data_IF_117836286542
#
_entry.id   IF_117836286542
#
_cell.length_a   1.000
_cell.length_b   1.000
_cell.length_c   1.000
_cell.angle_alpha   90.00
_cell.angle_beta   90.00
_cell.angle_gamma   90.00
#
_symmetry.space_group_name_H-M   'P 1'
#
loop_
_entity.id
_entity.type
_entity.pdbx_description
1 polymer ?
#
# COMPACT_ATOMS: atom_id res chain seq x y z
N UNK A 1 -49.16 -23.97 8.04
CA UNK A 1 -49.02 -24.55 6.89
C UNK A 1 -49.24 -24.11 5.25
N UNK A 2 -48.23 -23.54 5.06
CA UNK A 2 -47.37 -22.64 3.67
C UNK A 2 -47.78 -21.98 3.08
N UNK A 3 -47.10 -20.66 3.07
CA UNK A 3 -46.12 -20.05 2.40
C UNK A 3 -45.89 -20.41 0.95
N UNK A 4 -46.34 -18.99 0.10
CA UNK A 4 -45.57 -19.11 -0.86
C UNK A 4 -45.83 -17.38 -1.78
N UNK A 5 -44.69 -17.06 -1.83
CA UNK A 5 -44.01 -15.90 -3.34
C UNK A 5 -43.62 -14.46 -2.48
N UNK A 6 -42.58 -14.18 -1.67
CA UNK A 6 -42.14 -13.04 -2.11
C UNK A 6 -41.02 -13.30 -3.27
N UNK A 7 -41.29 -12.46 -4.37
CA UNK A 7 -40.15 -12.81 -5.26
C UNK A 7 -39.03 -11.92 -4.78
N UNK A 8 -37.55 -12.42 -4.59
CA UNK A 8 -36.68 -10.93 -3.58
C UNK A 8 -36.39 -10.78 -5.69
N UNK A 9 -36.29 -9.26 -5.32
CA UNK A 9 -35.38 -8.38 -6.84
C UNK A 9 -34.06 -8.27 -6.41
N UNK A 10 -33.00 -9.11 -7.29
CA UNK A 10 -31.48 -8.43 -6.91
C UNK A 10 -31.32 -6.63 -7.28
N UNK A 11 -31.14 -6.19 -6.06
CA UNK A 11 -30.60 -4.91 -6.04
C UNK A 11 -28.95 -4.66 -6.58
N UNK A 12 -29.12 -4.11 -7.93
CA UNK A 12 -27.55 -3.54 -8.19
C UNK A 12 -27.01 -2.39 -7.68
N UNK A 13 -25.89 -2.34 -7.31
CA UNK A 13 -24.56 -1.48 -7.50
C UNK A 13 -24.09 -0.81 -5.98
N UNK A 14 -23.50 -1.40 -5.34
CA UNK A 14 -22.66 -0.76 -4.18
C UNK A 14 -21.72 0.12 -4.23
N UNK A 15 -21.60 0.45 -5.74
CA UNK A 15 -21.24 1.64 -6.68
C UNK A 15 -21.50 2.96 -6.25
N UNK A 16 -22.37 2.86 -5.99
CA UNK A 16 -23.69 4.58 -5.88
C UNK A 16 -23.02 4.70 -4.14
N UNK A 17 -22.90 4.62 -3.16
CA UNK A 17 -22.78 5.02 -2.03
C UNK A 17 -21.31 5.76 -1.92
N UNK A 18 -20.20 5.27 -2.33
CA UNK A 18 -18.80 6.52 -1.93
C UNK A 18 -18.64 7.53 -2.85
N UNK A 19 -19.89 8.11 -3.14
CA UNK A 19 -19.43 8.88 -4.48
C UNK A 19 -19.85 10.24 -3.70
N UNK A 20 -20.82 10.13 -2.38
CA UNK A 20 -21.65 11.25 -1.69
C UNK A 20 -21.38 12.12 -0.65
N UNK A 21 -20.04 11.52 -0.50
CA UNK A 21 -19.49 12.30 0.74
C UNK A 21 -18.44 13.04 0.62
N UNK A 22 -17.43 13.66 -0.33
CA UNK A 22 -16.47 13.70 -0.73
C UNK A 22 -16.28 15.46 -1.04
N UNK A 23 -17.68 15.87 -1.72
CA UNK A 23 -17.85 16.99 -2.05
C UNK A 23 -19.10 17.92 -2.21
N UNK A 24 -19.02 18.56 -0.55
CA UNK A 24 -19.42 19.67 0.35
C UNK A 24 -19.07 19.94 0.69
N UNK A 25 -18.08 21.00 1.11
CA UNK A 25 -17.88 21.87 1.70
C UNK A 25 -16.79 23.02 1.05
N UNK A 26 -17.01 24.31 1.81
CA UNK A 26 -16.13 25.44 1.19
C UNK A 26 -15.97 25.65 -0.57
N UNK A 27 -16.72 26.17 -1.01
CA UNK A 27 -16.72 27.32 -1.81
C UNK A 27 -16.69 28.69 -1.05
N UNK A 28 -15.89 29.08 -0.91
CA UNK A 28 -15.41 30.23 -0.06
C UNK A 28 -14.06 30.96 -0.72
N UNK A 29 -14.08 32.23 -1.41
CA UNK A 29 -13.23 32.93 -2.61
C UNK A 29 -11.64 33.51 -1.52
N UNK A 30 -10.65 33.04 -2.22
CA UNK A 30 -9.65 33.83 -2.19
C UNK A 30 -8.63 33.47 -3.42
N UNK A 31 -8.56 34.19 -4.63
CA UNK A 31 -7.41 34.09 -5.02
C UNK A 31 -6.77 34.77 -4.59
N UNK A 32 -5.30 34.44 -3.78
CA UNK A 32 -4.01 35.09 -3.44
C UNK A 32 -3.24 34.31 -4.70
N UNK A 33 -2.84 35.71 -5.60
CA UNK A 33 -1.31 35.00 -6.22
C UNK A 33 -0.21 34.39 -6.29
N UNK A 34 -0.10 33.56 -7.45
CA UNK A 34 0.97 32.93 -7.66
C UNK A 34 2.13 33.91 -7.77
N UNK A 35 3.42 34.10 -6.82
CA UNK A 35 4.36 34.70 -7.09
C UNK A 35 5.46 33.49 -7.50
N UNK A 36 5.42 33.27 -8.63
CA UNK A 36 6.53 32.51 -9.28
C UNK A 36 7.84 32.70 -9.04
N UNK A 37 8.57 32.56 -7.90
CA UNK A 37 10.11 32.82 -7.80
C UNK A 37 10.78 31.79 -8.23
N UNK A 38 10.94 31.27 -9.30
CA UNK A 38 11.93 29.82 -9.75
C UNK A 38 13.36 29.82 -8.99
N UNK A 39 13.28 29.17 -7.87
CA UNK A 39 14.60 29.02 -7.22
C UNK A 39 15.41 28.01 -7.88
N UNK A 40 16.08 28.09 -8.98
CA UNK A 40 17.00 27.54 -9.89
C UNK A 40 17.90 26.80 -8.81
N UNK A 41 17.55 25.47 -8.19
CA UNK A 41 18.49 24.31 -7.92
C UNK A 41 19.55 24.46 -8.03
N UNK A 42 20.77 25.23 -7.65
CA UNK A 42 21.67 24.92 -8.73
C UNK A 42 22.30 23.86 -8.14
N UNK A 43 23.12 22.94 -8.94
CA UNK A 43 23.42 21.31 -8.62
C UNK A 43 24.94 21.35 -8.08
N UNK A 44 25.43 22.13 -7.43
CA UNK A 44 26.17 21.97 -6.08
C UNK A 44 25.12 22.25 -4.77
N UNK A 45 24.22 22.03 -4.93
CA UNK A 45 23.54 22.11 -3.57
C UNK A 45 22.97 20.28 -3.45
N UNK A 46 23.23 19.65 -4.95
CA UNK A 46 22.68 18.07 -5.00
C UNK A 46 24.11 17.33 -4.78
N UNK A 47 24.63 17.87 -4.67
CA UNK A 47 26.56 17.43 -4.51
C UNK A 47 26.97 17.15 -2.98
N UNK A 48 26.45 18.35 -2.33
CA UNK A 48 26.58 18.48 -0.72
C UNK A 48 25.56 18.02 0.28
N UNK A 49 24.71 16.78 0.13
CA UNK A 49 24.33 15.95 0.61
C UNK A 49 25.73 15.03 1.52
N UNK A 50 25.65 15.07 2.61
CA UNK A 50 26.88 14.07 3.29
C UNK A 50 26.48 12.87 3.36
N UNK A 51 27.62 12.00 3.34
CA UNK A 51 27.83 10.94 3.39
C UNK A 51 27.27 9.91 4.56
N UNK A 52 27.16 10.78 5.09
CA UNK A 52 26.33 10.22 6.57
C UNK A 52 24.52 11.09 6.74
N UNK A 53 24.39 11.56 5.71
CA UNK A 53 22.95 11.99 5.04
C UNK A 53 22.68 10.78 4.07
N UNK A 54 23.28 10.13 3.29
CA UNK A 54 22.83 9.05 2.64
C UNK A 54 22.87 7.66 3.24
N UNK A 55 23.78 7.83 4.85
CA UNK A 55 23.16 6.47 5.53
C UNK A 55 22.22 6.57 6.65
N UNK A 56 21.65 7.55 6.67
CA UNK A 56 20.92 8.27 7.73
C UNK A 56 19.22 7.81 7.50
N UNK A 57 19.34 6.82 6.14
CA UNK A 57 17.69 6.10 5.85
C UNK A 57 17.49 4.95 6.74
N UNK A 58 16.26 5.79 7.57
CA UNK A 58 15.78 4.49 9.26
C UNK A 58 14.79 3.36 8.03
N UNK A 59 14.92 2.30 8.68
CA UNK A 59 14.33 1.39 8.08
C UNK A 59 13.68 0.75 9.70
N UNK A 60 12.38 -0.10 9.13
CA UNK A 60 11.62 -0.51 10.48
C UNK A 60 11.23 -2.18 9.60
N UNK A 61 11.52 -2.60 8.33
CA UNK A 61 10.97 -3.91 8.33
C UNK A 61 12.20 -4.80 8.54
N UNK A 62 13.46 -4.61 8.77
CA UNK A 62 14.62 -5.62 9.24
C UNK A 62 14.48 -6.07 10.50
N UNK A 63 14.35 -5.39 11.71
CA UNK A 63 14.01 -5.59 13.04
C UNK A 63 12.70 -5.50 13.97
N UNK A 64 11.52 -4.80 12.85
CA UNK A 64 10.58 -4.33 13.82
C UNK A 64 10.76 -2.91 14.38
N UNK A 65 11.57 -2.42 14.25
CA UNK A 65 12.62 -1.29 15.04
C UNK A 65 13.20 0.04 14.23
N UNK A 66 12.80 0.82 14.44
CA UNK A 66 13.51 2.44 13.60
C UNK A 66 14.82 2.19 14.05
N UNK A 67 15.50 2.05 12.95
CA UNK A 67 17.33 2.21 12.96
C UNK A 67 17.69 2.44 11.13
N UNK A 68 19.25 2.75 11.53
CA UNK A 68 19.12 3.39 9.92
C UNK A 68 19.48 1.73 9.54
N UNK A 69 19.64 1.72 7.81
CA UNK A 69 19.47 0.50 6.81
C UNK A 69 21.04 -0.02 7.16
N UNK A 70 21.95 0.44 7.39
CA UNK A 70 23.16 -0.05 7.68
C UNK A 70 23.44 -0.61 8.84
N UNK A 71 22.31 -0.50 10.27
CA UNK A 71 22.87 -1.29 11.12
C UNK A 71 21.55 -2.32 10.86
N UNK A 72 20.51 -2.63 10.43
CA UNK A 72 19.46 -3.05 9.92
C UNK A 72 19.87 -4.65 9.87
N UNK A 73 19.15 -6.35 10.20
CA UNK A 73 20.18 -7.40 9.83
C UNK A 73 19.22 -7.91 9.03
N UNK A 74 19.46 -7.08 7.66
CA UNK A 74 18.96 -7.76 6.87
C UNK A 74 19.32 -6.96 5.32
N UNK A 75 18.98 -6.81 3.84
CA UNK A 75 19.01 -6.08 2.84
C UNK A 75 17.88 -5.30 2.61
N UNK A 76 17.85 -4.18 3.22
CA UNK A 76 17.05 -2.68 2.81
C UNK A 76 16.82 -2.19 1.77
N UNK A 77 15.72 -1.97 0.92
CA UNK A 77 15.33 -0.57 0.08
C UNK A 77 14.25 -0.10 0.76
N UNK A 78 14.84 1.24 0.67
CA UNK A 78 13.72 2.37 0.92
C UNK A 78 13.69 3.31 -0.20
N UNK A 79 12.10 4.02 -0.21
CA UNK A 79 11.66 4.75 -1.64
C UNK A 79 11.48 5.47 -0.47
N UNK A 80 11.73 6.86 -0.20
CA UNK A 80 11.40 8.02 0.23
C UNK A 80 9.71 8.51 -0.38
N UNK A 81 9.11 9.61 0.18
CA UNK A 81 7.96 10.07 -0.83
C UNK A 81 8.65 10.54 -2.04
N UNK A 82 9.71 11.61 -1.67
CA UNK A 82 10.54 12.46 -2.78
C UNK A 82 11.11 11.52 -3.70
N UNK A 83 11.54 10.65 -3.70
CA UNK A 83 12.09 9.57 -4.74
C UNK A 83 10.46 9.00 -5.24
N UNK A 84 9.44 8.27 -4.51
CA UNK A 84 8.26 8.40 -4.95
C UNK A 84 7.15 9.27 -5.87
N UNK A 85 7.49 10.60 -5.64
CA UNK A 85 7.29 11.97 -6.46
C UNK A 85 7.89 11.78 -7.80
N UNK A 86 9.59 11.92 -7.81
CA UNK A 86 10.46 12.17 -8.72
C UNK A 86 10.43 10.59 -9.56
N UNK A 87 10.20 9.78 -9.28
CA UNK A 87 10.55 8.97 -10.48
C UNK A 87 8.54 8.54 -10.96
N UNK A 88 7.97 8.94 -10.18
CA UNK A 88 6.24 9.33 -10.51
C UNK A 88 5.77 7.43 -10.53
N UNK A 89 6.54 7.22 -9.71
CA UNK A 89 5.99 5.45 -9.94
C UNK A 89 4.72 5.19 -8.63
N UNK A 90 3.73 5.19 -8.63
CA UNK A 90 2.56 4.93 -7.58
C UNK A 90 1.87 3.97 -7.44
N UNK A 91 2.67 2.59 -7.90
CA UNK A 91 2.38 1.18 -7.82
C UNK A 91 3.61 0.67 -7.31
N UNK A 92 3.20 -0.35 -6.13
CA UNK A 92 4.67 -1.19 -5.60
C UNK A 92 5.22 -1.88 -6.59
N UNK A 93 4.31 -2.06 -8.10
CA UNK A 93 5.24 -2.74 -9.19
C UNK A 93 6.05 -2.38 -9.82
N UNK A 94 6.05 -0.90 -9.99
CA UNK A 94 6.90 0.02 -10.30
C UNK A 94 8.43 -0.07 -9.34
N UNK A 95 8.32 0.16 -7.99
CA UNK A 95 9.38 0.50 -7.29
C UNK A 95 10.21 -0.74 -7.12
N UNK A 96 9.14 -2.21 -7.22
CA UNK A 96 9.85 -2.89 -7.15
C UNK A 96 10.82 -3.34 -8.77
N UNK A 97 9.99 -3.03 -9.81
CA UNK A 97 10.99 -3.23 -10.86
C UNK A 97 12.30 -2.92 -11.10
N UNK A 98 12.57 -1.33 -10.17
CA UNK A 98 13.67 -0.48 -9.82
C UNK A 98 14.71 -1.09 -8.27
N UNK A 99 13.77 -1.98 -8.14
CA UNK A 99 14.78 -2.71 -6.79
C UNK A 99 15.42 -3.83 -6.36
N UNK A 100 16.79 -3.12 -6.30
CA UNK A 100 17.62 -4.51 -6.54
C UNK A 100 17.40 -5.81 -5.94
N UNK A 101 17.19 -6.69 -6.66
CA UNK A 101 16.74 -8.86 -6.40
C UNK A 101 15.10 -8.39 -6.52
N UNK A 102 14.45 -7.10 -6.74
CA UNK A 102 12.91 -7.34 -6.38
C UNK A 102 12.90 -7.70 -8.17
N UNK A 103 11.57 -8.12 -8.35
CA UNK A 103 10.96 -7.53 -10.22
C UNK A 103 9.20 -7.80 -9.92
N UNK A 104 8.69 -7.46 -10.89
CA UNK A 104 7.41 -8.07 -11.63
C UNK A 104 7.82 -9.17 -12.90
N UNK A 105 6.58 -9.89 -12.72
CA UNK A 105 5.95 -10.41 -14.33
C UNK A 105 4.56 -10.68 -14.02
N UNK A 106 3.84 -10.71 -15.18
CA UNK A 106 2.66 -10.94 -15.10
C UNK A 106 2.16 -11.87 -15.38
N UNK A 107 1.12 -12.45 -14.84
CA UNK A 107 0.43 -13.55 -14.79
C UNK A 107 -0.98 -13.34 -14.71
N UNK A 108 -1.77 -13.64 -15.54
CA UNK A 108 -3.65 -13.79 -16.12
C UNK A 108 -3.92 -11.98 -15.58
N UNK A 109 -3.25 -10.73 -16.57
CA UNK A 109 -3.82 -10.07 -16.22
C UNK A 109 -3.46 -9.33 -15.20
N UNK A 110 -2.57 -9.79 -14.07
CA UNK A 110 -1.96 -9.05 -13.04
C UNK A 110 -0.58 -9.12 -13.20
N UNK A 111 0.38 -8.17 -12.05
CA UNK A 111 1.27 -8.02 -11.89
C UNK A 111 1.61 -8.65 -10.32
N UNK A 112 3.18 -9.79 -10.54
CA UNK A 112 2.92 -10.39 -9.30
C UNK A 112 4.35 -10.27 -8.53
N UNK A 113 5.34 -10.48 -7.43
CA UNK A 113 6.85 -10.11 -7.51
C UNK A 113 7.27 -11.19 -7.59
N UNK A 114 8.74 -10.83 -8.30
CA UNK A 114 9.59 -11.92 -7.81
C UNK A 114 11.06 -11.34 -7.04
N UNK A 115 11.43 -12.22 -6.36
CA UNK A 115 12.47 -11.95 -5.86
C UNK A 115 13.87 -12.51 -6.01
N UNK A 116 14.83 -12.24 -6.40
CA UNK A 116 16.23 -13.10 -6.66
C UNK A 116 15.88 -14.24 -7.07
N UNK A 117 15.58 -13.65 -8.65
CA UNK A 117 15.12 -15.00 -9.29
C UNK A 117 13.97 -16.10 -9.05
N UNK A 118 13.61 -15.94 -7.93
CA UNK A 118 12.04 -16.84 -7.39
C UNK A 118 11.10 -16.03 -7.60
N UNK A 119 9.93 -16.88 -9.00
CA UNK A 119 8.59 -16.23 -8.69
C UNK A 119 7.74 -16.14 -7.83
N UNK A 120 6.72 -16.12 -7.54
CA UNK A 120 5.72 -16.35 -6.45
C UNK A 120 5.42 -17.79 -6.38
N UNK A 121 5.53 -18.38 -7.93
CA UNK A 121 5.09 -19.49 -8.19
C UNK A 121 3.11 -19.46 -8.53
N UNK A 122 2.74 -18.76 -8.10
CA UNK A 122 1.29 -18.75 -8.36
C UNK A 122 0.85 -17.19 -8.61
N UNK A 123 0.05 -17.11 -9.02
CA UNK A 123 -0.72 -15.95 -9.62
C UNK A 123 -1.55 -15.27 -8.18
N UNK A 124 -0.94 -15.89 -7.08
CA UNK A 124 -2.09 -15.67 -5.68
C UNK A 124 -0.30 -14.70 -5.00
N UNK A 125 0.74 -14.38 -6.07
CA UNK A 125 1.68 -13.81 -4.76
C UNK A 125 1.72 -14.11 -3.44
N UNK A 126 1.40 -14.81 -3.04
CA UNK A 126 0.95 -15.25 -1.66
C UNK A 126 2.93 -15.70 -1.08
N UNK A 127 4.10 -15.12 -1.21
CA UNK A 127 4.61 -15.43 -0.88
C UNK A 127 5.72 -13.92 -0.07
N UNK A 128 5.18 -13.10 -0.29
CA UNK A 128 5.85 -11.59 -0.20
C UNK A 128 4.73 -11.34 1.05
N UNK A 129 5.19 -10.62 2.10
CA UNK A 129 4.64 -10.16 3.09
C UNK A 129 4.16 -8.64 2.85
N UNK A 130 3.24 -7.96 2.40
CA UNK A 130 2.38 -6.38 2.67
C UNK A 130 1.82 -6.12 3.84
N UNK A 131 2.46 -4.92 4.30
CA UNK A 131 2.19 -4.29 5.51
C UNK A 131 1.75 -2.65 5.49
N UNK A 132 1.15 -1.77 5.82
CA UNK A 132 0.87 -0.67 6.06
C UNK A 132 0.74 -0.46 7.43
N UNK A 133 2.30 0.21 7.64
CA UNK A 133 2.43 0.56 8.88
C UNK A 133 2.66 -0.11 10.12
N UNK A 134 3.15 -1.22 9.53
CA UNK A 134 3.20 -2.80 10.40
C UNK A 134 1.72 -4.07 9.97
N UNK A 135 1.04 -2.97 10.12
CA UNK A 135 -0.12 -4.21 9.90
C UNK A 135 -0.21 -4.63 8.19
N UNK A 136 -0.72 -5.93 8.49
CA UNK A 136 -0.57 -7.12 6.85
C UNK A 136 -1.73 -6.76 6.45
N UNK A 137 -1.87 -6.72 5.23
CA UNK A 137 -2.96 -6.33 4.31
C UNK A 137 -2.86 -6.94 3.44
N UNK A 138 -2.66 -8.15 3.17
CA UNK A 138 -2.56 -9.40 1.77
C UNK A 138 -4.00 -10.16 1.99
N UNK A 139 -4.29 -10.08 1.26
CA UNK A 139 -5.46 -10.93 1.01
C UNK A 139 -6.25 -12.34 1.68
N UNK A 140 -7.09 -11.77 2.68
CA UNK A 140 -7.15 -12.89 3.35
C UNK A 140 -7.79 -14.34 3.25
N UNK A 141 -7.99 -14.65 2.42
CA UNK A 141 -7.68 -16.00 1.75
C UNK A 141 -6.62 -16.45 0.94
N UNK A 142 -6.36 -15.92 -0.21
CA UNK A 142 -4.87 -16.40 -0.89
C UNK A 142 -3.63 -16.02 -0.31
N UNK A 143 -3.54 -14.94 0.49
CA UNK A 143 -2.64 -14.23 0.89
C UNK A 143 -1.84 -13.51 0.26
N UNK A 144 -2.60 -13.27 -1.14
CA UNK A 144 -1.85 -12.29 -2.36
C UNK A 144 -1.19 -10.86 -1.81
N UNK A 145 -0.04 -10.11 -1.86
CA UNK A 145 0.59 -9.50 -1.95
C UNK A 145 -0.61 -8.39 -2.70
N UNK A 146 -0.70 -7.56 -3.06
CA UNK A 146 -1.12 -6.18 -3.71
C UNK A 146 -0.09 -5.44 -4.21
N UNK A 147 -0.08 -5.66 -5.56
CA UNK A 147 1.12 -4.96 -6.41
C UNK A 147 0.87 -3.60 -7.30
N UNK A 148 -0.67 -3.54 -7.92
CA UNK A 148 -0.69 -2.71 -8.51
C UNK A 148 -1.75 -1.72 -7.97
N UNK A 149 -2.38 -0.60 -8.57
CA UNK A 149 -3.09 0.30 -8.55
C UNK A 149 -4.23 0.13 -7.46
N UNK A 150 -5.02 -0.69 -7.53
CA UNK A 150 -5.51 -1.06 -6.02
C UNK A 150 -4.78 -1.15 -4.70
N UNK A 151 -3.64 -0.37 -4.40
CA UNK A 151 -2.43 -0.10 -3.10
C UNK A 151 -2.29 1.33 -4.08
N UNK A 152 -2.70 2.53 -3.98
CA UNK A 152 -2.01 3.70 -4.46
C UNK A 152 -0.62 3.89 -3.63
N UNK A 153 0.66 4.18 -3.67
CA UNK A 153 1.59 4.85 -2.55
C UNK A 153 1.57 6.01 -2.44
N UNK A 154 0.70 7.10 -2.61
CA UNK A 154 0.84 8.69 -2.80
C UNK A 154 0.76 9.04 -1.35
N UNK A 155 0.27 8.26 -0.04
CA UNK A 155 0.13 8.61 0.80
C UNK A 155 1.48 8.02 1.77
N UNK A 156 2.21 7.71 1.27
CA UNK A 156 3.83 7.03 1.81
C UNK A 156 4.70 8.31 1.83
N UNK A 157 4.99 7.81 3.50
CA UNK A 157 6.13 9.13 4.01
C UNK A 157 7.45 8.65 3.08
N UNK A 158 7.59 6.59 3.48
CA UNK A 158 8.24 5.85 2.47
C UNK A 158 7.76 4.19 2.25
N UNK A 159 8.82 3.73 1.42
CA UNK A 159 8.28 2.26 1.39
C UNK A 159 9.38 1.06 1.21
N UNK A 160 9.48 0.56 2.22
CA UNK A 160 10.91 -0.26 2.74
C UNK A 160 10.03 -1.63 1.94
N UNK A 161 11.30 -2.16 1.06
CA UNK A 161 11.47 -3.62 0.75
C UNK A 161 12.71 -4.35 1.18
N UNK A 162 12.46 -5.26 2.29
CA UNK A 162 13.45 -6.35 2.76
C UNK A 162 13.41 -7.35 2.06
N UNK A 163 14.61 -7.91 1.48
CA UNK A 163 14.93 -8.86 0.08
C UNK A 163 15.24 -10.24 1.23
N UNK A 164 14.53 -11.26 1.39
CA UNK A 164 14.70 -12.70 1.38
C UNK A 164 13.49 -12.88 2.51
N UNK A 165 13.90 -14.15 3.31
CA UNK A 165 12.99 -14.87 4.49
C UNK A 165 12.98 -14.23 5.39
N UNK A 166 11.90 -13.15 5.66
CA UNK A 166 11.12 -12.43 6.78
C UNK A 166 10.36 -13.29 8.09
N UNK A 167 10.04 -14.60 7.36
CA UNK A 167 9.16 -15.41 7.98
C UNK A 167 9.36 -15.93 9.71
N UNK A 168 10.75 -15.50 10.19
CA UNK A 168 11.04 -15.89 11.35
C UNK A 168 10.68 -14.72 12.35
N UNK A 169 10.56 -13.39 11.33
CA UNK A 169 9.73 -12.41 11.84
C UNK A 169 8.42 -12.24 12.23
N UNK A 170 7.80 -11.76 10.96
CA UNK A 170 6.57 -12.09 10.71
C UNK A 170 5.97 -13.08 10.34
N UNK A 171 6.27 -14.35 10.07
CA UNK A 171 5.58 -15.31 10.02
C UNK A 171 5.49 -15.75 8.26
N UNK A 172 3.71 -16.30 8.22
CA UNK A 172 3.04 -16.28 6.87
C UNK A 172 3.52 -16.03 6.09
N UNK A 173 3.45 -15.66 4.74
CA UNK A 173 3.60 -14.21 3.70
C UNK A 173 4.93 -14.17 3.62
N UNK A 174 5.92 -14.11 4.63
CA UNK A 174 7.11 -13.51 4.87
C UNK A 174 8.56 -14.35 4.18
N UNK A 175 7.96 -15.46 3.28
CA UNK A 175 9.47 -16.47 2.68
C UNK A 175 10.56 -15.28 1.88
N UNK A 176 9.65 -14.82 0.63
CA UNK A 176 10.37 -14.29 -0.17
C UNK A 176 10.71 -12.72 0.16
N UNK A 177 10.10 -12.26 0.49
CA UNK A 177 10.44 -10.96 1.29
C UNK A 177 9.45 -10.36 2.18
N UNK A 178 9.41 -8.85 2.99
CA UNK A 178 8.50 -8.00 3.67
C UNK A 178 8.31 -6.78 2.60
N UNK A 179 7.15 -6.03 2.26
CA UNK A 179 7.18 -4.92 1.87
C UNK A 179 6.45 -4.23 2.61
N UNK A 180 6.90 -2.90 3.38
CA UNK A 180 6.30 -1.58 4.43
C UNK A 180 6.07 -0.66 4.14
N UNK A 181 4.97 -0.55 3.66
CA UNK A 181 4.21 0.98 3.45
C UNK A 181 4.65 2.14 4.62
N UNK A 182 5.09 2.92 4.92
CA UNK A 182 5.34 4.01 6.17
C UNK A 182 4.32 5.40 5.56
N UNK A 183 3.33 4.86 6.28
CA UNK A 183 2.21 6.47 5.78
C UNK A 183 2.82 8.01 7.10
N UNK A 184 2.71 8.99 5.85
CA UNK A 184 3.21 10.12 6.40
C UNK A 184 2.41 10.47 7.43
N UNK A 185 3.18 11.42 8.64
CA UNK A 185 2.96 11.42 9.60
C UNK A 185 2.50 13.24 9.81
N UNK A 186 2.28 13.86 10.36
CA UNK A 186 2.46 14.74 11.10
C UNK A 186 2.46 14.95 12.73
N UNK A 187 4.26 16.25 12.62
CA UNK A 187 4.63 16.11 14.06
C UNK A 187 4.46 16.97 14.73
N UNK A 188 3.49 18.66 14.11
CA UNK A 188 3.02 19.79 14.73
C UNK A 188 1.37 19.44 14.27
N UNK A 189 0.58 20.15 15.43
CA UNK A 189 -0.86 20.13 15.17
C UNK A 189 -1.22 21.08 13.81
N UNK A 190 -2.04 20.60 12.98
CA UNK A 190 -2.45 20.95 12.01
C UNK A 190 -3.13 19.94 11.23
N UNK A 191 -3.13 20.56 9.95
CA UNK A 191 -4.22 19.89 8.79
C UNK A 191 -3.22 19.95 7.86
N UNK A 192 -3.08 18.46 7.12
CA UNK A 192 -2.46 18.30 5.67
C UNK A 192 -3.30 17.79 4.77
N UNK A 193 -3.53 18.25 3.65
CA UNK A 193 -4.49 18.16 2.39
C UNK A 193 -3.81 17.82 1.12
N UNK A 194 -3.92 17.01 0.51
CA UNK A 194 -3.06 16.82 -0.72
C UNK A 194 -3.80 15.77 -1.95
N UNK A 195 -4.32 16.43 -3.14
CA UNK A 195 -5.03 15.51 -3.86
C UNK A 195 -4.41 15.48 -5.24
N UNK A 196 -3.93 14.19 -5.96
CA UNK A 196 -4.00 14.10 -6.91
C UNK A 196 -5.12 13.42 -8.23
N UNK A 197 -4.77 13.81 -9.20
CA UNK A 197 -5.95 13.47 -10.22
C UNK A 197 -5.11 13.41 -11.64
N UNK A 198 -5.22 12.17 -11.93
CA UNK A 198 -4.34 11.95 -14.03
C UNK A 198 -5.36 11.06 -14.59
N UNK A 199 -5.00 11.72 -15.80
CA UNK A 199 -5.53 10.92 -16.89
C UNK A 199 -5.05 10.77 -17.83
N UNK A 200 -5.10 9.50 -18.65
CA UNK A 200 -4.17 8.80 -19.73
C UNK A 200 -5.37 9.12 -21.18
N UNK A 201 -4.94 9.06 -21.93
CA UNK A 201 -5.13 8.91 -23.65
C UNK A 201 -5.21 7.42 -23.90
N UNK A 202 -4.33 6.46 -23.84
CA UNK A 202 -4.05 5.48 -24.45
C UNK A 202 -5.55 4.64 -24.34
N UNK A 203 -5.55 4.13 -22.82
CA UNK A 203 -6.37 3.30 -22.77
C UNK A 203 -7.17 4.07 -21.59
N UNK A 204 -7.57 5.49 -21.86
CA UNK A 204 -8.42 6.08 -20.70
C UNK A 204 -8.29 6.05 -19.15
N UNK A 205 -7.03 5.64 -18.68
CA UNK A 205 -6.50 5.81 -17.06
C UNK A 205 -7.19 6.48 -16.65
N UNK A 206 -7.71 6.61 -15.97
CA UNK A 206 -8.38 7.81 -14.39
C UNK A 206 -7.89 7.36 -13.48
N UNK A 207 -7.17 8.36 -12.68
CA UNK A 207 -6.88 8.04 -11.18
C UNK A 207 -6.87 8.87 -10.47
N UNK A 208 -7.61 9.12 -9.47
CA UNK A 208 -7.58 9.88 -8.19
C UNK A 208 -6.92 9.87 -6.96
N UNK A 209 -6.15 10.29 -6.03
CA UNK A 209 -5.54 10.10 -5.38
C UNK A 209 -5.85 11.09 -3.96
N UNK A 210 -6.33 10.54 -2.87
CA UNK A 210 -6.32 11.89 -1.57
C UNK A 210 -5.66 11.52 -0.22
N UNK A 211 -5.11 12.34 0.16
CA UNK A 211 -4.65 12.18 1.28
C UNK A 211 -4.43 13.21 2.24
N UNK A 212 -5.28 12.80 3.78
CA UNK A 212 -5.36 13.49 4.18
C UNK A 212 -4.79 13.22 5.98
N UNK A 213 -4.46 14.42 6.27
CA UNK A 213 -4.09 14.31 8.10
C UNK A 213 -3.91 15.61 9.00
N UNK A 214 -4.55 14.89 9.94
CA UNK A 214 -5.33 16.01 10.77
C UNK A 214 -4.64 15.68 12.40
N UNK A 215 -3.88 16.42 13.36
CA UNK A 215 -3.22 16.03 14.07
C UNK A 215 -3.37 17.54 14.89
N UNK A 216 -3.73 16.58 16.76
CA UNK A 216 -4.22 17.45 17.56
C UNK A 216 -2.96 17.20 18.56
N UNK A 217 -3.27 18.10 19.99
CA UNK A 217 -2.06 17.34 20.98
C UNK A 217 -3.18 16.08 22.03
N UNK A 218 -4.19 15.55 21.22
CA UNK A 218 -5.22 14.67 21.91
C UNK A 218 -4.84 13.34 20.78
N UNK A 219 -4.43 13.53 19.27
CA UNK A 219 -4.50 12.58 18.77
C UNK A 219 -4.33 12.95 16.96
N UNK A 220 -3.68 11.91 16.31
CA UNK A 220 -3.52 12.28 15.14
C UNK A 220 -4.94 11.27 13.65
N UNK A 221 -5.61 11.79 13.18
CA UNK A 221 -6.73 11.43 12.09
C UNK A 221 -5.97 11.21 10.89
N UNK A 222 -5.42 9.90 10.14
CA UNK A 222 -5.26 10.01 8.64
C UNK A 222 -6.28 9.13 7.73
N UNK A 223 -6.68 9.94 7.24
CA UNK A 223 -8.01 9.31 6.03
C UNK A 223 -6.88 9.00 4.75
N UNK A 224 -6.91 8.38 4.03
CA UNK A 224 -6.41 8.18 2.79
C UNK A 224 -7.47 7.46 1.70
N UNK A 225 -7.16 7.79 0.06
CA UNK A 225 -8.02 7.28 -0.88
C UNK A 225 -7.58 7.09 -2.01
N UNK A 226 -8.28 6.47 -2.81
CA UNK A 226 -7.39 5.72 -3.76
C UNK A 226 -8.75 5.64 -4.98
N UNK A 227 -9.42 5.92 -6.21
CA UNK A 227 -9.69 5.38 -6.83
C UNK A 227 -8.59 4.75 -8.39
N UNK A 228 -9.05 4.19 -9.06
CA UNK A 228 -8.46 4.02 -10.36
C UNK A 228 -9.44 3.24 -11.38
N UNK A 229 -9.09 3.54 -12.34
CA UNK A 229 -9.95 3.05 -13.40
C UNK A 229 -9.01 3.02 -15.38
N UNK A 230 -8.92 1.85 -15.84
CA UNK A 230 -8.59 1.55 -17.09
C UNK A 230 -9.41 0.76 -17.59
N UNK A 231 -9.94 1.17 -19.52
CA UNK A 231 -10.53 0.23 -20.26
C UNK A 231 -9.27 -0.92 -21.02
N UNK A 232 -9.83 -1.68 -21.55
CA UNK A 232 -9.05 -2.91 -21.90
C UNK A 232 -7.74 -2.20 -22.99
N UNK A 233 -6.55 -2.72 -22.62
CA UNK A 233 -5.26 -2.16 -23.54
C UNK A 233 -5.64 -2.12 -25.25
N UNK A 234 -5.16 -1.30 -25.71
CA UNK A 234 -5.29 -1.77 -27.17
C UNK A 234 -4.28 -3.21 -28.17
N UNK A 235 -3.80 -3.88 -27.33
CA UNK A 235 -2.95 -4.42 -27.60
C UNK A 235 -3.79 -5.81 -28.04
N UNK A 236 -2.88 -6.74 -28.94
CA UNK A 236 -3.65 -8.38 -29.16
C UNK A 236 -3.06 -9.12 -28.90
N UNK A 237 -3.94 -10.10 -28.58
CA UNK A 237 -3.07 -11.37 -28.86
C UNK A 237 -3.00 -12.12 -29.57
N UNK A 238 -3.54 -12.08 -30.77
CA UNK A 238 -3.40 -13.12 -31.97
C UNK A 238 -2.98 -12.46 -33.05
N UNK A 239 -3.22 -13.00 -34.23
CA UNK A 239 -2.31 -12.81 -35.80
C UNK A 239 -3.08 -11.30 -36.49
N UNK A 240 -4.28 -11.13 -35.42
CA UNK A 240 -5.03 -10.19 -36.91
C UNK A 240 -5.45 -9.39 -35.73
N UNK A 241 -5.39 -8.12 -36.01
CA UNK A 241 -5.89 -6.88 -35.61
C UNK A 241 -7.26 -6.88 -35.37
N UNK A 242 -8.04 -7.29 -34.20
CA UNK A 242 -9.31 -7.29 -34.57
C UNK A 242 -10.05 -7.53 -33.01
N UNK A 243 -11.29 -6.65 -32.36
CA UNK A 243 -11.93 -6.73 -31.57
C UNK A 243 -11.84 -8.22 -30.56
N UNK A 244 -12.00 -9.20 -31.58
CA UNK A 244 -11.94 -10.28 -30.64
C UNK A 244 -10.73 -11.56 -30.29
N UNK A 245 -9.67 -10.56 -30.64
CA UNK A 245 -8.47 -10.87 -30.53
C UNK A 245 -7.53 -9.78 -29.23
N UNK A 246 -8.28 -8.84 -28.68
CA UNK A 246 -8.10 -8.09 -27.84
C UNK A 246 -6.92 -8.54 -26.31
N UNK A 247 -6.36 -8.20 -25.83
CA UNK A 247 -6.04 -8.46 -24.34
C UNK A 247 -7.21 -7.71 -23.29
N UNK A 248 -7.03 -8.50 -22.63
CA UNK A 248 -8.50 -7.75 -21.51
C UNK A 248 -7.80 -7.79 -20.54
N UNK A 249 -7.34 -6.62 -20.04
CA UNK A 249 -6.52 -5.80 -18.66
C UNK A 249 -6.95 -4.86 -18.23
N UNK A 250 -8.29 -4.18 -18.62
CA UNK A 250 -9.29 -3.90 -18.04
C UNK A 250 -9.25 -3.40 -16.20
N UNK A 251 -9.23 -2.68 -15.33
CA UNK A 251 -9.28 -2.57 -14.25
C UNK A 251 -9.59 -1.37 -13.69
N UNK A 252 -10.50 -2.21 -12.44
CA UNK A 252 -11.31 -0.94 -11.89
C UNK A 252 -11.10 -0.81 -10.26
N UNK A 253 -10.03 -0.04 -9.43
CA UNK A 253 -9.76 -0.47 -8.00
C UNK A 253 -10.30 1.14 -7.09
N UNK A 254 -10.15 0.35 -6.05
CA UNK A 254 -11.14 1.40 -5.32
C UNK A 254 -9.66 1.34 -3.43
N UNK A 255 -9.32 1.99 -3.47
CA UNK A 255 -8.51 1.85 -2.02
C UNK A 255 -9.20 2.83 -0.92
N UNK A 256 -9.04 2.80 0.46
CA UNK A 256 -9.02 3.49 1.77
C UNK A 256 -8.69 3.29 2.67
N UNK A 257 -7.90 3.81 3.39
CA UNK A 257 -7.09 3.84 4.69
C UNK A 257 -8.04 4.95 5.58
N UNK A 258 -8.48 4.46 6.66
CA UNK A 258 -8.27 5.20 7.76
C UNK A 258 -7.56 4.83 9.19
N UNK A 259 -7.01 5.84 9.80
CA UNK A 259 -6.64 5.46 11.18
C UNK A 259 -6.84 6.45 11.94
N UNK A 260 -7.31 6.41 13.24
CA UNK A 260 -7.03 7.58 14.20
C UNK A 260 -6.61 6.82 15.89
N UNK A 261 -5.03 7.68 15.80
CA UNK A 261 -4.83 7.21 16.80
C UNK A 261 -4.81 8.26 17.94
N UNK A 262 -4.60 7.50 19.09
CA UNK A 262 -4.50 8.84 20.88
C UNK A 262 -3.74 9.08 21.36
N UNK A 263 -2.93 10.11 21.31
CA UNK A 263 -1.69 10.69 21.47
C UNK A 263 -2.08 11.12 23.00
N UNK A 264 -2.93 11.26 23.64
CA UNK A 264 -3.09 11.87 25.15
C UNK A 264 -4.09 10.94 26.05
N UNK A 265 -3.92 11.35 27.44
CA UNK A 265 -4.80 10.61 28.38
C UNK A 265 -4.39 8.83 29.00
N UNK A 266 -5.37 8.10 29.05
CA UNK A 266 -5.54 6.88 29.60
C UNK A 266 -4.91 5.67 28.30
N UNK A 267 -5.76 6.59 27.15
CA UNK A 267 -6.13 5.32 25.94
C UNK A 267 -4.36 5.56 25.13
N UNK A 268 -3.31 6.40 25.84
CA UNK A 268 -2.17 6.96 24.51
C UNK A 268 -1.85 5.87 24.06
N UNK A 269 -1.44 5.84 22.95
CA UNK A 269 -0.90 4.47 22.19
C UNK A 269 -1.60 3.61 21.32
N UNK A 270 -3.35 3.94 21.74
CA UNK A 270 -3.83 3.37 20.97
C UNK A 270 -4.26 4.03 19.64
N UNK A 271 -4.29 3.24 18.76
CA UNK A 271 -4.61 3.23 16.93
C UNK A 271 -5.73 2.42 16.81
N UNK A 272 -7.39 2.72 16.33
CA UNK A 272 -8.09 2.55 15.50
C UNK A 272 -7.92 2.41 13.81
N UNK A 273 -8.39 1.60 13.19
CA UNK A 273 -8.24 1.86 11.75
C UNK A 273 -8.75 1.00 11.00
N UNK A 274 -9.16 1.40 9.68
CA UNK A 274 -9.67 0.47 8.45
C UNK A 274 -9.01 0.55 7.19
N UNK A 275 -8.74 -0.78 7.33
CA UNK A 275 -8.07 -0.55 5.40
C UNK A 275 -8.86 -1.48 4.62
N UNK A 276 -9.01 -0.94 3.53
CA UNK A 276 -9.93 -1.46 2.31
C UNK A 276 -9.21 -1.42 0.94
N UNK A 277 -9.47 -2.50 0.25
CA UNK A 277 -8.70 -3.18 -0.83
C UNK A 277 -9.90 -3.43 -1.85
N UNK A 278 -10.35 -3.01 -3.22
CA UNK A 278 -10.70 -3.16 -4.16
C UNK A 278 -9.91 -3.56 -5.67
N UNK A 279 -10.33 -4.38 -6.41
CA UNK A 279 -10.24 -4.19 -7.56
C UNK A 279 -10.83 -5.07 -8.17
N UNK A 280 -11.23 -4.86 -9.45
CA UNK A 280 -11.88 -5.73 -10.60
C UNK A 280 -11.34 -6.04 -11.84
N UNK A 281 -11.51 -6.94 -12.59
CA UNK A 281 -10.47 -6.70 -13.96
C UNK A 281 -9.98 -7.77 -14.78
N UNK A 282 -9.84 -7.39 -16.10
CA UNK A 282 -10.05 -8.73 -16.55
C UNK A 282 -8.31 -9.75 -16.86
N UNK A 283 -8.94 -10.72 -17.67
CA UNK A 283 -7.52 -11.83 -17.21
C UNK A 283 -6.56 -11.91 -18.16
N UNK A 284 -6.60 -11.10 -19.13
CA UNK A 284 -5.79 -10.53 -19.77
C UNK A 284 -6.22 -11.23 -21.27
N UNK A 285 -5.54 -12.32 -21.41
CA UNK A 285 -5.03 -13.35 -22.47
C UNK A 285 -6.49 -14.63 -22.52
N UNK A 286 -7.54 -14.91 -22.95
CA UNK A 286 -8.05 -15.81 -22.88
C UNK A 286 -8.40 -16.41 -23.65
N UNK A 287 -7.92 -17.85 -24.34
CA UNK A 287 -8.17 -18.24 -25.99
C UNK A 287 -9.37 -19.64 -25.27
N UNK A 288 -10.29 -19.43 -25.89
CA UNK A 288 -11.59 -20.85 -26.57
C UNK A 288 -11.22 -20.75 -27.60
N UNK A 289 -11.32 -22.22 -28.00
CA UNK A 289 -11.50 -22.70 -29.12
C UNK A 289 -10.75 -22.78 -30.36
N UNK A 290 -11.15 -23.36 -31.60
CA UNK A 290 -10.36 -23.13 -33.05
C UNK A 290 -11.49 -22.21 -33.42
N UNK A 291 -10.33 -21.23 -33.81
CA UNK A 291 -10.72 -19.53 -34.28
C UNK A 291 -9.48 -18.63 -32.91
N UNK A 292 -9.41 -18.66 -32.20
CA UNK A 292 -8.90 -17.87 -31.56
C UNK A 292 -9.00 -16.89 -30.91
N UNK A 293 -10.23 -16.44 -30.10
CA UNK A 293 -11.04 -15.82 -29.47
C UNK A 293 -10.86 -15.39 -28.02
N UNK A 294 -11.04 -14.57 -28.04
CA UNK A 294 -10.59 -13.15 -26.55
C UNK A 294 -11.59 -12.79 -26.05
N UNK A 295 -12.44 -12.83 -25.00
CA UNK A 295 -13.75 -12.23 -24.77
C UNK A 295 -13.27 -11.81 -22.97
N UNK A 296 -14.11 -10.71 -22.65
CA UNK A 296 -14.09 -10.19 -21.31
C UNK A 296 -14.56 -10.87 -20.36
N UNK A 297 -13.83 -11.13 -19.47
CA UNK A 297 -13.98 -12.17 -18.30
C UNK A 297 -12.75 -11.33 -16.90
N UNK A 298 -13.92 -10.40 -16.31
CA UNK A 298 -13.75 -9.64 -15.54
C UNK A 298 -13.79 -10.78 -13.76
N UNK A 299 -13.14 -11.61 -14.32
CA UNK A 299 -12.65 -12.63 -13.35
C UNK A 299 -11.79 -12.42 -11.82
N UNK A 300 -10.85 -11.17 -11.99
CA UNK A 300 -9.84 -10.96 -11.34
C UNK A 300 -10.72 -9.73 -10.21
N UNK A 301 -11.05 -10.23 -9.64
CA UNK A 301 -12.14 -9.69 -8.05
C UNK A 301 -11.35 -10.02 -6.99
N UNK A 302 -10.60 -9.11 -6.46
CA UNK A 302 -9.75 -9.21 -4.86
C UNK A 302 -10.83 -8.07 -4.30
N UNK A 303 -11.24 -8.50 -2.67
CA UNK A 303 -11.40 -7.83 -1.63
C UNK A 303 -10.88 -7.67 -0.55
N UNK A 304 -10.10 -6.87 -0.03
CA UNK A 304 -9.63 -7.12 1.56
C UNK A 304 -10.09 -5.93 1.99
N UNK A 305 -10.70 -6.25 3.28
CA UNK A 305 -11.09 -5.81 4.41
C UNK A 305 -10.06 -5.97 5.55
N UNK A 306 -9.61 -5.00 6.30
CA UNK A 306 -8.64 -5.00 7.42
C UNK A 306 -8.96 -4.09 8.48
N UNK A 307 -10.28 -4.15 9.30
CA UNK A 307 -10.40 -3.16 10.85
C UNK A 307 -9.09 -4.30 11.76
N UNK A 308 -8.54 -3.24 12.21
CA UNK A 308 -7.13 -3.25 13.50
C UNK A 308 -7.60 -2.02 14.27
N UNK A 309 -7.21 -2.82 15.45
CA UNK A 309 -7.19 -2.11 16.54
C UNK A 309 -5.42 -2.49 16.78
N UNK A 310 -4.74 -1.59 17.10
CA UNK A 310 -2.96 -1.44 17.81
C UNK A 310 -2.82 -0.71 18.58
N UNK A 311 -1.87 -1.00 19.51
CA UNK A 311 -1.33 -0.37 20.77
C UNK A 311 -0.05 -0.28 21.02
N UNK A 312 0.68 0.45 20.77
CA UNK A 312 1.65 0.94 21.33
C UNK A 312 2.22 1.73 22.44
N UNK A 313 3.06 1.31 23.31
CA UNK A 313 3.30 2.13 24.73
C UNK A 313 4.84 1.92 24.78
N UNK A 314 5.77 2.76 25.69
CA UNK A 314 6.61 2.79 26.41
C UNK A 314 6.71 1.86 27.45
N UNK A 315 7.23 1.09 28.12
CA UNK A 315 6.82 0.32 29.47
C UNK A 315 8.32 0.83 30.25
N UNK A 316 9.36 1.08 29.78
CA UNK A 316 10.55 1.67 30.27
C UNK A 316 11.68 2.04 29.11
N UNK A 317 12.29 3.16 29.50
CA UNK A 317 13.54 3.59 28.63
C UNK A 317 14.15 2.65 27.71
N UNK A 318 14.15 1.34 27.65
CA UNK A 318 14.50 0.37 27.16
C UNK A 318 13.37 -0.70 26.36
N UNK A 319 12.08 -0.61 27.04
CA UNK A 319 11.11 -1.65 26.59
C UNK A 319 9.90 -0.95 25.54
N UNK A 320 9.53 -1.18 24.32
CA UNK A 320 8.28 -1.05 23.81
C UNK A 320 7.63 -2.13 23.30
N UNK A 321 6.50 -2.08 24.06
CA UNK A 321 5.42 -3.04 23.89
C UNK A 321 4.42 -2.40 22.19
N UNK A 322 3.85 -3.49 21.64
CA UNK A 322 2.92 -3.30 20.44
C UNK A 322 2.18 -4.45 20.40
N UNK A 323 0.86 -4.39 20.41
CA UNK A 323 0.19 -5.05 20.35
C UNK A 323 -0.92 -4.38 19.15
N UNK A 324 -1.37 -5.64 18.40
CA UNK A 324 -2.30 -5.85 16.81
C UNK A 324 -3.36 -6.50 16.88
N UNK A 325 -4.53 -5.83 17.14
CA UNK A 325 -5.75 -6.82 16.86
C UNK A 325 -6.51 -6.60 15.19
N UNK A 326 -6.57 -7.67 14.51
CA UNK A 326 -6.82 -7.42 13.28
C UNK A 326 -7.99 -8.35 12.66
N UNK A 327 -8.81 -8.11 12.31
CA UNK A 327 -9.57 -9.25 11.00
C UNK A 327 -9.17 -9.02 9.39
N UNK A 328 -9.25 -10.30 9.31
CA UNK A 328 -8.88 -10.02 7.53
C UNK A 328 -10.81 -10.77 7.14
N UNK A 329 -11.08 -9.66 6.60
CA UNK A 329 -12.84 -10.47 6.02
C UNK A 329 -12.59 -10.23 4.32
N UNK A 330 -12.96 -11.43 3.76
CA UNK A 330 -13.18 -11.60 2.67
C UNK A 330 -14.36 -12.40 1.94
N UNK A 331 -15.34 -12.00 1.49
CA UNK A 331 -16.68 -12.30 0.90
C UNK A 331 -17.07 -13.48 0.22
N UNK A 332 -17.48 -14.11 -0.04
CA UNK A 332 -17.56 -15.29 -0.90
C UNK A 332 -18.76 -16.25 0.31
N UNK A 333 -19.91 -15.43 0.05
CA UNK A 333 -21.16 -15.63 1.13
C UNK A 333 -20.58 -16.17 2.44
N UNK A 334 -20.98 -15.42 3.15
CA UNK A 334 -21.28 -15.75 4.97
C UNK A 334 -20.43 -16.16 5.94
N UNK A 335 -18.97 -16.26 5.74
CA UNK A 335 -17.95 -16.56 6.88
C UNK A 335 -16.65 -15.62 7.08
N UNK A 336 -17.09 -14.95 8.46
CA UNK A 336 -16.06 -14.06 8.74
C UNK A 336 -14.84 -14.57 9.35
N UNK A 337 -13.72 -14.90 9.29
CA UNK A 337 -12.74 -15.27 9.54
C UNK A 337 -12.26 -14.97 10.89
N UNK A 338 -12.34 -14.89 12.26
CA UNK A 338 -11.54 -14.03 13.07
C UNK A 338 -10.06 -14.14 13.12
N UNK A 339 -9.08 -14.08 13.31
CA UNK A 339 -7.76 -14.18 14.00
C UNK A 339 -7.12 -13.73 13.31
N UNK A 340 -6.35 -12.89 13.65
CA UNK A 340 -4.47 -12.50 14.29
C UNK A 340 -4.47 -11.66 15.78
N UNK A 341 -4.37 -11.63 16.69
CA UNK A 341 -3.80 -11.14 17.35
C UNK A 341 -2.25 -11.16 17.64
N UNK A 342 -1.54 -9.93 17.21
CA UNK A 342 -0.31 -10.04 17.34
C UNK A 342 0.28 -9.37 18.20
N UNK A 343 0.98 -9.90 19.58
CA UNK A 343 1.80 -9.70 20.94
C UNK A 343 3.56 -9.16 20.55
N UNK A 344 3.98 -8.11 21.17
CA UNK A 344 5.10 -7.89 20.76
C UNK A 344 6.16 -7.11 21.98
N UNK A 345 6.86 -7.89 22.33
CA UNK A 345 7.45 -7.13 23.46
C UNK A 345 8.38 -6.94 23.04
N UNK A 346 9.45 -5.90 22.97
CA UNK A 346 11.12 -5.43 22.33
C UNK A 346 11.75 -4.45 23.07
N UNK A 347 13.00 -5.14 23.30
CA UNK A 347 14.43 -4.63 24.52
C UNK A 347 14.84 -3.79 23.47
N UNK A 348 15.26 -2.56 23.31
CA UNK A 348 16.23 -1.52 23.21
C UNK A 348 17.54 -2.18 24.01
N UNK A 349 18.30 -1.75 23.33
CA UNK A 349 19.72 -2.31 24.39
C UNK A 349 20.76 -1.28 22.72
N UNK A 350 20.55 -0.35 24.13
CA UNK A 350 21.88 1.06 23.29
C UNK A 350 22.85 0.37 23.76
N UNK A 351 23.55 0.27 22.18
CA UNK A 351 24.98 0.79 21.87
C UNK A 351 25.65 1.65 21.64
N UNK A 352 25.92 2.30 22.49
CA UNK A 352 26.47 3.51 22.90
C UNK A 352 27.74 2.70 21.75
N UNK A 353 28.25 3.58 20.95
CA UNK A 353 29.43 3.57 20.09
C UNK A 353 30.86 3.24 20.85
N UNK A 354 31.59 2.09 20.81
CA UNK A 354 32.64 1.50 21.97
C UNK A 354 33.83 1.94 21.29
N UNK A 355 33.95 3.53 20.44
CA UNK A 355 35.32 3.46 19.69
C UNK A 355 35.66 5.09 19.86
N UNK A 356 35.19 5.42 20.60
CA UNK A 356 35.92 6.73 21.38
C UNK A 356 36.45 6.93 22.45
N UNK A 357 37.63 6.12 23.02
CA UNK A 357 38.41 5.66 24.66
C UNK A 357 39.32 5.02 23.80
N UNK A 358 40.28 5.95 23.46
CA UNK A 358 42.03 5.68 23.15
C UNK A 358 42.40 6.37 22.13
N UNK A 359 43.08 7.52 22.90
CA UNK A 359 43.62 8.77 22.58
C UNK A 359 44.46 9.48 23.40
N UNK A 360 44.87 8.78 24.59
CA UNK A 360 45.72 9.44 25.42
C UNK A 360 47.28 8.87 25.31
#
# INVERSE_FOLDING_TARGET
MLLSNVRLIPLPGITAYVFALGIFCFTGSALAGVDSSEDELEIDQLMSLSLDELLSINVIVASKRLQSAADAPGIVTSYSQADIGRLGYYTLADLANITPGYSTYSIFGEKVFETRGEKAASFENNKHLLMIDGIPINHGRANKAHTEEELPLFFAERVEFLRGPGSSLYGVSAFYGVINIVSADLHENGMFIENKVTFGNQDGDQRVMSNMIHRTDEGQLKVNGGYYKKSASKDYVGTENTERQRYWDDQESIFFNIQQRVDSGVLRGLSAGMILLYTEGGLGEFWEGVGGVSHELNELTWRTWVPYLKYETELAENWTYNGSLLSHSFITSTTVCFYLARHQLVARTNRTNFFDQKGS
#
